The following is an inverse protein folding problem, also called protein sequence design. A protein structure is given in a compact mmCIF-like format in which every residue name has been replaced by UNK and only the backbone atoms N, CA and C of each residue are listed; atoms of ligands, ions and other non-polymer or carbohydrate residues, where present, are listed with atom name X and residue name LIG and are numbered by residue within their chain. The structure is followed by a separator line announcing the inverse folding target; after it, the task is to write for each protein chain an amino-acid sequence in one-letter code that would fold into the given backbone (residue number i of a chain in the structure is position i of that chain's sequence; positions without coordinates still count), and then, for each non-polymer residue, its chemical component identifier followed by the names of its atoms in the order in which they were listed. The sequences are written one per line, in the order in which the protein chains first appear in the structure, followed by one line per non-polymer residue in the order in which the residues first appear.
data_IF_948169131436
#
_entry.id   IF_948169131436
#
_cell.length_a   1.000
_cell.length_b   1.000
_cell.length_c   1.000
_cell.angle_alpha   90.00
_cell.angle_beta   90.00
_cell.angle_gamma   90.00
#
_symmetry.space_group_name_H-M   'P 1'
#
loop_
_entity.id
_entity.type
_entity.pdbx_description
1 polymer ?
#
# COMPACT_ATOMS: atom_id res chain seq x y z
N UNK A 1 38.42 -1.42 -18.67
CA UNK A 1 37.68 -0.95 -17.87
C UNK A 1 36.60 -1.83 -17.89
N UNK A 2 36.16 -2.83 -17.48
CA UNK A 2 34.50 -3.62 -17.91
C UNK A 2 33.81 -2.59 -16.96
N UNK A 3 32.58 -2.52 -17.64
CA UNK A 3 31.03 -1.95 -16.79
C UNK A 3 30.80 -3.33 -16.16
N UNK A 4 31.09 -3.68 -15.25
CA UNK A 4 30.19 -4.82 -14.17
C UNK A 4 28.46 -5.04 -15.11
N UNK A 5 28.29 -5.84 -15.26
CA UNK A 5 26.76 -6.26 -15.86
C UNK A 5 26.20 -5.92 -14.30
N UNK A 6 24.84 -5.27 -14.10
CA UNK A 6 24.22 -4.93 -13.50
C UNK A 6 23.34 -6.17 -13.09
N UNK A 7 23.58 -6.72 -11.95
CA UNK A 7 22.62 -7.77 -11.69
C UNK A 7 21.48 -7.16 -11.25
N UNK A 8 20.63 -7.38 -12.23
CA UNK A 8 19.03 -6.98 -11.27
C UNK A 8 18.94 -8.00 -10.13
N UNK A 9 18.72 -7.48 -8.60
CA UNK A 9 18.76 -7.77 -7.33
C UNK A 9 17.48 -8.27 -6.86
N UNK A 10 16.72 -8.37 -7.80
CA UNK A 10 15.02 -8.80 -7.54
C UNK A 10 14.90 -9.47 -8.57
N UNK A 11 13.38 -10.38 -8.44
CA UNK A 11 12.73 -11.06 -9.68
C UNK A 11 11.96 -10.28 -10.37
N UNK A 12 11.81 -10.21 -11.77
CA UNK A 12 10.52 -9.62 -12.48
C UNK A 12 9.35 -10.32 -11.70
N UNK A 13 9.54 -11.63 -12.09
CA UNK A 13 7.99 -11.81 -11.28
C UNK A 13 7.64 -11.47 -9.93
N UNK A 14 8.42 -10.93 -9.18
CA UNK A 14 8.11 -10.52 -8.12
C UNK A 14 7.73 -9.15 -8.04
N UNK A 15 8.13 -8.42 -9.28
CA UNK A 15 7.91 -7.18 -9.12
C UNK A 15 6.63 -7.03 -9.99
N UNK A 16 6.20 -7.99 -10.64
CA UNK A 16 4.63 -7.64 -11.56
C UNK A 16 3.65 -8.64 -10.52
N UNK A 17 4.25 -9.31 -9.19
CA UNK A 17 2.95 -9.30 -7.99
C UNK A 17 2.92 -7.79 -6.97
N UNK A 18 4.11 -6.96 -6.90
CA UNK A 18 4.02 -6.26 -6.10
C UNK A 18 3.09 -5.39 -6.40
N UNK A 19 3.21 -5.17 -7.94
CA UNK A 19 2.94 -3.80 -9.15
C UNK A 19 0.90 -4.23 -8.95
N UNK A 20 0.72 -5.16 -9.22
CA UNK A 20 -0.67 -5.47 -8.97
C UNK A 20 -1.19 -5.61 -7.82
N UNK A 21 -2.56 -4.93 -7.44
CA UNK A 21 -2.72 -4.48 -5.63
C UNK A 21 -3.29 -5.74 -5.49
N UNK A 22 -3.93 -6.45 -6.64
CA UNK A 22 -4.44 -7.87 -6.57
C UNK A 22 -4.37 -8.69 -5.92
N UNK A 23 -2.82 -9.13 -7.02
CA UNK A 23 -1.89 -10.57 -6.38
C UNK A 23 -1.43 -10.23 -5.19
N UNK A 24 -0.64 -8.66 -4.77
CA UNK A 24 -0.38 -7.98 -3.79
C UNK A 24 -1.09 -8.35 -2.29
N UNK A 25 -2.20 -8.33 -2.57
CA UNK A 25 -3.22 -8.35 -1.36
C UNK A 25 -3.32 -10.20 -0.89
N UNK A 26 -3.86 -10.77 -2.04
CA UNK A 26 -3.24 -12.21 -1.54
C UNK A 26 -1.84 -12.60 -1.16
N UNK A 27 -0.81 -12.25 -1.71
CA UNK A 27 0.33 -12.52 -0.91
C UNK A 27 0.54 -11.66 0.50
N UNK A 28 -0.32 -10.76 0.82
CA UNK A 28 -0.18 -9.98 2.44
C UNK A 28 -0.86 -11.19 3.34
N UNK A 29 -2.28 -11.50 2.49
CA UNK A 29 -3.12 -12.85 3.34
C UNK A 29 -2.58 -14.03 3.43
N UNK A 30 -1.54 -14.68 2.65
CA UNK A 30 -0.73 -15.59 2.71
C UNK A 30 0.06 -15.96 3.58
N UNK A 31 0.86 -14.31 3.86
CA UNK A 31 2.08 -14.54 5.11
C UNK A 31 1.49 -13.79 5.85
N UNK A 32 0.08 -13.69 6.43
CA UNK A 32 -0.54 -13.47 7.61
C UNK A 32 -0.35 -11.90 7.75
N UNK A 33 -0.33 -10.81 6.74
CA UNK A 33 0.24 -9.57 7.31
C UNK A 33 -1.13 -8.73 6.87
N UNK A 34 -1.42 -8.06 7.99
CA UNK A 34 -2.46 -7.48 7.82
C UNK A 34 -2.74 -6.47 6.66
N UNK A 35 -3.97 -6.24 6.05
CA UNK A 35 -4.58 -5.46 5.06
C UNK A 35 -5.68 -5.08 4.98
N UNK A 36 -6.27 -4.31 4.21
CA UNK A 36 -7.76 -3.73 4.15
C UNK A 36 -8.34 -4.59 4.01
N UNK A 37 -10.09 -5.14 4.27
CA UNK A 37 -10.83 -6.12 3.39
C UNK A 37 -10.40 -5.89 2.23
N UNK A 38 -10.62 -6.87 1.31
CA UNK A 38 -11.08 -6.71 -0.20
C UNK A 38 -12.42 -7.31 -0.16
N UNK A 39 -13.46 -6.51 -1.54
CA UNK A 39 -14.54 -6.88 -1.69
C UNK A 39 -14.83 -7.31 -3.25
N UNK A 40 -15.97 -7.98 -3.29
CA UNK A 40 -16.25 -8.10 -4.76
C UNK A 40 -17.09 -7.03 -5.40
N UNK A 41 -17.58 -6.16 -4.66
CA UNK A 41 -19.05 -5.60 -4.87
C UNK A 41 -18.95 -3.89 -4.17
N UNK A 42 -19.22 -3.13 -4.46
CA UNK A 42 -19.61 -1.93 -4.16
C UNK A 42 -20.62 -1.78 -3.05
N UNK A 43 -21.22 -2.57 -2.76
CA UNK A 43 -22.14 -3.19 -2.25
C UNK A 43 -21.92 -2.98 -0.66
N UNK A 44 -20.60 -3.54 -0.35
CA UNK A 44 -19.55 -3.56 0.61
C UNK A 44 -19.95 -2.41 1.69
N UNK A 45 -20.13 -2.14 3.08
CA UNK A 45 -19.94 -1.91 4.57
C UNK A 45 -19.13 -0.21 3.87
N UNK A 46 -19.76 1.19 4.05
CA UNK A 46 -18.81 2.51 4.09
C UNK A 46 -18.14 2.76 4.85
N UNK A 47 -16.48 3.18 4.94
CA UNK A 47 -16.31 4.37 3.57
C UNK A 47 -15.22 2.58 3.25
N UNK A 48 -15.83 2.75 1.72
CA UNK A 48 -14.81 1.90 0.79
C UNK A 48 -13.74 2.46 -0.31
N UNK A 49 -12.34 2.62 -0.55
CA UNK A 49 -11.62 2.84 -1.33
C UNK A 49 -11.54 2.09 -2.61
N UNK A 50 -11.89 2.35 -3.69
CA UNK A 50 -11.45 1.97 -5.47
C UNK A 50 -10.46 2.44 -6.13
N UNK A 51 -9.14 1.54 -6.20
CA UNK A 51 -8.01 1.25 -7.09
C UNK A 51 -8.06 0.67 -8.31
N UNK A 52 -7.11 1.13 -8.84
CA UNK A 52 -6.87 0.09 -9.91
C UNK A 52 -6.16 -0.56 -9.99
N UNK A 53 -6.04 -2.02 -10.21
CA UNK A 53 -5.20 -3.17 -10.35
C UNK A 53 -3.89 -2.77 -10.36
N UNK A 54 -3.53 -1.95 -11.25
CA UNK A 54 -1.95 -1.72 -11.27
C UNK A 54 -2.26 0.04 -11.57
N UNK A 55 -1.10 0.57 -11.38
CA UNK A 55 -0.57 2.04 -11.21
C UNK A 55 -0.15 2.54 -10.14
N UNK A 56 0.59 3.59 -9.70
CA UNK A 56 1.11 4.37 -9.05
C UNK A 56 0.23 5.92 -9.36
N UNK A 57 0.89 6.52 -7.66
CA UNK A 57 0.61 7.79 -7.87
C UNK A 57 -1.22 8.28 -7.18
N UNK A 58 -1.63 7.66 -6.89
CA UNK A 58 -3.52 7.39 -6.69
C UNK A 58 -4.44 8.10 -8.02
N UNK A 59 -3.45 7.75 -9.37
CA UNK A 59 -4.22 7.97 -10.23
C UNK A 59 -5.46 6.96 -10.60
N UNK A 60 -6.51 7.32 -10.59
CA UNK A 60 -7.80 6.11 -10.78
C UNK A 60 -8.39 5.62 -9.51
N UNK A 61 -7.87 6.19 -8.28
CA UNK A 61 -8.33 6.63 -6.88
C UNK A 61 -9.52 6.88 -6.73
N UNK A 62 -10.66 5.92 -6.20
CA UNK A 62 -11.27 7.26 -5.55
C UNK A 62 -12.05 6.32 -3.93
N UNK A 63 -12.84 7.30 -3.80
CA UNK A 63 -13.36 7.43 -2.02
C UNK A 63 -15.38 7.01 -2.53
N UNK A 64 -15.82 6.14 -2.13
CA UNK A 64 -17.32 5.87 -1.64
C UNK A 64 -17.42 6.47 0.21
N UNK A 65 -18.18 7.31 0.18
CA UNK A 65 -18.00 7.65 1.92
C UNK A 65 -19.46 7.46 1.96
N UNK A 66 -20.46 7.82 1.16
CA UNK A 66 -21.83 7.85 1.14
C UNK A 66 -22.73 6.64 -0.29
N UNK A 67 -23.88 7.29 -0.06
CA UNK A 67 -24.69 6.67 -1.26
C UNK A 67 -24.84 6.92 -2.39
N UNK A 68 -24.69 8.32 -2.41
CA UNK A 68 -24.36 9.66 -3.65
C UNK A 68 -23.28 9.18 -3.96
N UNK A 69 -22.15 9.14 -3.78
CA UNK A 69 -20.68 8.91 -4.21
C UNK A 69 -20.81 6.93 -4.65
N UNK A 70 -21.73 5.85 -3.98
CA UNK A 70 -21.87 4.62 -4.37
C UNK A 70 -22.57 4.52 -5.82
N UNK A 71 -23.69 5.59 -5.44
CA UNK A 71 -24.12 5.21 -7.11
C UNK A 71 -23.51 6.53 -8.07
N UNK A 72 -22.59 7.38 -8.24
CA UNK A 72 -21.82 7.73 -9.20
C UNK A 72 -20.61 6.81 -9.26
N UNK A 73 -20.43 6.15 -8.49
CA UNK A 73 -19.48 4.92 -8.47
C UNK A 73 -19.74 3.81 -9.86
N UNK A 74 -20.94 3.60 -9.23
CA UNK A 74 -21.53 2.17 -10.21
C UNK A 74 -21.60 2.76 -11.50
N UNK A 75 -21.91 3.82 -12.31
CA UNK A 75 -21.71 4.96 -13.58
C UNK A 75 -20.44 4.50 -13.97
N UNK A 76 -19.26 4.96 -13.33
CA UNK A 76 -18.14 4.95 -13.35
C UNK A 76 -17.13 4.00 -13.81
N UNK A 77 -17.66 2.92 -13.11
CA UNK A 77 -17.32 1.62 -13.13
C UNK A 77 -18.11 0.51 -14.17
N UNK A 78 -19.25 0.59 -14.14
CA UNK A 78 -19.46 0.21 -15.46
C UNK A 78 -19.43 0.69 -16.71
N UNK A 79 -18.32 2.15 -17.00
CA UNK A 79 -18.08 2.61 -18.37
C UNK A 79 -16.58 2.13 -18.54
N UNK A 80 -15.94 1.74 -17.51
CA UNK A 80 -14.38 1.20 -17.73
C UNK A 80 -14.19 -0.04 -17.67
N UNK A 81 -13.15 -0.50 -19.01
CA UNK A 81 -12.59 -1.32 -19.05
C UNK A 81 -11.58 -2.12 -18.22
N UNK A 82 -10.86 -1.01 -16.96
CA UNK A 82 -9.38 -0.86 -16.77
C UNK A 82 -10.20 -2.32 -14.84
N UNK A 83 -9.27 -2.99 -14.92
CA UNK A 83 -9.53 -3.72 -13.41
C UNK A 83 -9.65 -3.26 -12.48
N UNK A 84 -9.95 -2.75 -11.82
CA UNK A 84 -10.28 -2.46 -10.10
C UNK A 84 -10.15 -3.64 -9.18
N UNK A 85 -9.65 -2.77 -7.70
CA UNK A 85 -9.73 -3.51 -6.50
C UNK A 85 -10.81 -2.40 -5.57
N UNK A 86 -11.67 -3.22 -4.90
CA UNK A 86 -12.47 -2.53 -3.90
C UNK A 86 -12.07 -3.41 -2.36
N UNK A 87 -11.85 -1.97 -1.41
CA UNK A 87 -11.20 -2.00 0.10
C UNK A 87 -11.93 -1.45 0.71
N UNK A 88 -12.23 -1.99 2.12
CA UNK A 88 -12.32 -0.90 2.78
C UNK A 88 -11.15 0.06 3.16
N UNK A 89 -12.09 1.32 3.43
CA UNK A 89 -11.37 2.78 3.69
C UNK A 89 -10.83 2.53 4.94
N UNK A 90 -9.31 2.76 5.46
CA UNK A 90 -8.71 2.33 6.65
C UNK A 90 -8.61 3.73 7.39
N UNK A 91 -8.90 4.27 8.52
CA UNK A 91 -8.67 5.75 8.74
C UNK A 91 -7.35 5.87 9.71
N UNK A 92 -6.81 6.79 9.79
CA UNK A 92 -5.36 7.24 10.63
C UNK A 92 -4.54 7.86 9.33
N UNK A 93 -3.37 7.82 10.08
CA UNK A 93 -2.29 7.89 9.12
C UNK A 93 -1.57 7.68 8.54
N UNK A 94 -1.05 7.67 7.40
CA UNK A 94 -0.76 7.04 6.86
C UNK A 94 1.30 6.92 6.60
N UNK A 95 1.94 5.54 7.26
CA UNK A 95 2.98 5.10 7.69
C UNK A 95 3.71 4.51 6.30
N UNK A 96 5.09 4.87 6.04
CA UNK A 96 5.62 4.70 4.61
C UNK A 96 6.93 3.64 4.98
N UNK A 97 7.35 2.41 4.96
CA UNK A 97 8.09 1.90 4.95
C UNK A 97 8.80 1.61 3.75
N UNK A 98 10.24 1.72 3.65
CA UNK A 98 11.47 1.25 2.73
C UNK A 98 12.85 0.96 3.25
N UNK A 99 12.91 -0.22 2.58
CA UNK A 99 14.34 -1.64 3.48
C UNK A 99 15.00 -1.80 2.21
N UNK A 100 16.15 -2.35 2.14
CA UNK A 100 16.76 -2.91 1.65
C UNK A 100 17.52 -4.17 2.17
N UNK A 101 16.99 -5.20 1.34
CA UNK A 101 17.30 -6.53 2.24
C UNK A 101 18.20 -7.21 1.41
N UNK A 102 18.90 -8.41 2.03
CA UNK A 102 19.71 -9.57 1.31
C UNK A 102 19.30 -11.19 1.77
N UNK A 103 18.59 -11.40 1.30
CA UNK A 103 17.96 -13.22 1.06
C UNK A 103 16.74 -13.05 2.59
N UNK A 104 16.19 -11.73 2.43
CA UNK A 104 14.99 -11.99 3.76
C UNK A 104 15.56 -11.04 5.07
N UNK A 105 16.53 -10.88 5.12
CA UNK A 105 17.40 -10.09 6.00
C UNK A 105 17.50 -8.55 5.35
N UNK A 106 16.85 -7.71 6.78
CA UNK A 106 17.15 -6.24 6.32
C UNK A 106 18.53 -5.79 6.44
N UNK A 107 18.94 -5.03 5.33
CA UNK A 107 20.44 -4.62 5.90
C UNK A 107 19.90 -2.77 6.06
N UNK A 108 19.69 -2.12 5.94
CA UNK A 108 18.62 -0.93 6.38
C UNK A 108 17.19 -0.76 5.90
N UNK A 109 16.81 -0.18 6.93
CA UNK A 109 15.27 0.37 7.05
C UNK A 109 15.48 1.48 7.50
N UNK A 110 14.02 2.79 6.84
CA UNK A 110 13.82 3.85 7.34
C UNK A 110 12.04 3.79 6.94
N UNK A 111 11.48 4.11 8.14
CA UNK A 111 10.20 4.84 8.25
C UNK A 111 9.70 5.88 8.43
N UNK A 112 8.72 6.81 7.96
CA UNK A 112 8.29 7.65 7.85
C UNK A 112 6.94 7.61 8.11
N UNK A 113 6.10 8.96 8.58
CA UNK A 113 4.67 9.06 8.89
C UNK A 113 4.72 10.48 7.90
N UNK A 114 3.39 10.23 6.79
CA UNK A 114 3.32 10.90 6.09
C UNK A 114 2.23 12.13 6.60
N UNK A 115 2.94 12.91 6.98
CA UNK A 115 2.03 14.19 7.40
C UNK A 115 1.51 14.78 6.76
N UNK A 116 1.63 15.01 5.37
CA UNK A 116 1.15 15.53 4.34
C UNK A 116 1.07 14.34 3.06
N UNK A 117 -0.04 14.64 2.04
CA UNK A 117 -0.23 13.51 0.86
C UNK A 117 -1.13 14.70 0.25
N UNK A 118 -0.74 14.08 -1.74
CA UNK A 118 -1.89 14.76 -2.56
C UNK A 118 -2.46 13.35 -3.56
N UNK A 119 -3.17 13.23 -4.05
CA UNK A 119 -4.33 13.76 -2.68
C UNK A 119 -4.50 13.70 -1.33
N UNK A 120 -5.60 14.46 -0.68
CA UNK A 120 -5.40 14.27 0.64
C UNK A 120 -6.19 12.98 1.57
N UNK A 121 -6.01 12.22 1.24
CA UNK A 121 -6.72 10.82 1.80
C UNK A 121 -6.33 9.42 1.76
N UNK A 122 -4.81 9.18 0.83
CA UNK A 122 -4.05 8.46 0.24
C UNK A 122 -3.50 8.46 -1.09
N UNK A 123 -3.14 9.51 -1.40
CA UNK A 123 -2.29 10.10 -2.34
C UNK A 123 -0.76 9.90 -1.91
N UNK A 124 0.17 10.33 -3.10
CA UNK A 124 1.45 10.27 -2.77
C UNK A 124 1.99 11.42 -1.98
N UNK A 125 2.72 11.12 -0.63
CA UNK A 125 3.63 11.61 0.05
C UNK A 125 4.38 12.97 0.03
N UNK A 126 4.06 14.17 0.09
CA UNK A 126 4.88 15.31 -0.04
C UNK A 126 5.27 16.22 1.07
N UNK A 127 4.71 15.61 2.55
CA UNK A 127 5.68 15.81 3.51
C UNK A 127 5.71 14.94 4.61
N UNK A 128 7.11 14.58 4.78
CA UNK A 128 7.38 13.14 5.61
C UNK A 128 8.32 13.75 6.66
N UNK A 129 7.22 12.87 7.96
CA UNK A 129 8.50 13.26 9.23
C UNK A 129 8.90 11.49 9.41
N UNK A 130 10.18 11.91 10.38
CA UNK A 130 10.50 10.62 11.09
C UNK A 130 9.59 9.79 12.01
N UNK A 131 8.98 8.71 11.46
CA UNK A 131 8.56 7.74 12.79
C UNK A 131 9.25 7.63 14.12
N UNK A 132 8.68 7.21 14.66
CA UNK A 132 8.66 7.23 16.75
C UNK A 132 9.94 6.22 16.78
N UNK A 133 10.68 5.86 17.38
CA UNK A 133 11.79 4.70 17.39
C UNK A 133 11.35 3.43 18.22
N UNK A 134 9.98 3.47 18.46
CA UNK A 134 9.86 2.19 19.41
C UNK A 134 8.81 1.06 18.01
N UNK A 135 8.39 2.43 17.73
CA UNK A 135 6.84 1.95 16.72
C UNK A 135 7.61 1.26 14.96
N UNK A 136 8.49 1.65 15.23
CA UNK A 136 9.55 1.42 13.90
C UNK A 136 9.93 -0.40 14.01
N UNK A 137 10.52 -0.39 15.44
CA UNK A 137 11.16 -1.59 15.27
C UNK A 137 9.76 -2.85 15.35
N UNK A 138 8.17 -2.45 15.84
CA UNK A 138 7.47 -3.48 15.62
C UNK A 138 6.69 -3.56 14.14
N UNK A 139 6.97 -2.74 13.77
CA UNK A 139 6.55 -2.87 12.13
C UNK A 139 8.37 -3.36 11.49
N UNK A 140 9.36 -3.37 11.94
CA UNK A 140 10.30 -3.94 11.25
C UNK A 140 10.29 -5.32 11.57
N UNK A 141 9.89 -5.49 12.76
CA UNK A 141 9.31 -7.35 12.58
C UNK A 141 8.43 -7.85 11.97
N UNK A 142 7.37 -7.04 11.21
CA UNK A 142 6.59 -7.48 10.23
C UNK A 142 6.85 -7.49 9.12
N UNK A 143 8.03 -7.15 8.60
CA UNK A 143 8.38 -7.24 7.06
C UNK A 143 8.87 -8.81 6.61
N UNK A 144 9.88 -9.24 7.26
CA UNK A 144 10.84 -10.02 7.23
C UNK A 144 10.03 -11.53 6.60
N UNK A 145 8.68 -11.38 7.28
CA UNK A 145 7.63 -12.45 6.92
C UNK A 145 7.50 -12.16 5.31
N UNK A 146 7.43 -11.36 4.94
CA UNK A 146 6.98 -11.42 3.16
C UNK A 146 7.93 -11.17 1.98
N UNK A 147 9.30 -11.14 2.65
CA UNK A 147 10.62 -10.97 1.76
C UNK A 147 11.50 -12.13 1.60
N UNK A 148 11.44 -12.71 0.90
CA UNK A 148 12.30 -13.35 -0.28
C UNK A 148 12.51 -12.10 -1.69
N UNK A 149 14.06 -11.75 -1.53
CA UNK A 149 14.37 -10.62 -2.08
C UNK A 149 13.48 -9.58 -2.92
N UNK A 150 12.94 -8.94 -2.24
CA UNK A 150 12.42 -7.73 -2.89
C UNK A 150 12.89 -6.57 -2.02
N UNK A 151 12.58 -5.40 -2.74
CA UNK A 151 12.47 -4.11 -2.21
C UNK A 151 10.90 -3.48 -1.65
N UNK A 152 10.79 -4.30 -0.66
CA UNK A 152 9.29 -3.90 -0.18
C UNK A 152 8.97 -2.55 0.68
N UNK A 153 8.44 -2.37 -0.69
CA UNK A 153 7.67 -1.00 -0.03
C UNK A 153 6.24 -0.88 0.20
N UNK A 154 6.24 -1.14 1.49
CA UNK A 154 4.47 -1.62 1.86
C UNK A 154 4.05 0.06 2.48
N UNK A 155 3.62 0.83 1.36
CA UNK A 155 2.93 1.64 1.26
C UNK A 155 1.36 1.22 2.00
N UNK A 156 1.38 1.30 3.39
CA UNK A 156 0.24 1.63 4.18
C UNK A 156 0.25 0.79 5.85
N UNK A 157 0.45 1.03 6.79
CA UNK A 157 0.33 1.08 8.03
C UNK A 157 -0.42 2.02 8.39
N UNK A 158 -2.00 2.21 8.54
CA UNK A 158 -2.72 3.18 9.38
C UNK A 158 -2.73 2.94 10.60
N UNK A 159 -2.12 3.64 11.56
CA UNK A 159 -2.07 3.69 12.74
C UNK A 159 -3.23 4.52 13.19
N UNK A 160 -4.38 4.52 14.49
CA UNK A 160 -4.91 4.78 14.99
C UNK A 160 -3.93 5.66 16.28
N UNK A 161 -4.12 6.71 15.71
CA UNK A 161 -3.07 7.35 16.86
C UNK A 161 -4.04 8.54 17.34
N UNK A 162 -4.80 8.44 18.86
CA UNK A 162 -5.17 9.07 19.76
C UNK A 162 -4.92 10.29 19.75
N UNK A 163 -5.13 11.41 19.28
CA UNK A 163 -5.21 13.08 19.45
C UNK A 163 -5.46 12.89 20.95
N UNK A 164 -5.07 12.60 21.73
CA UNK A 164 -5.12 13.72 23.50
C UNK A 164 -3.55 14.64 23.48
N UNK A 165 -3.15 15.46 23.09
CA UNK A 165 -2.51 16.65 23.88
C UNK A 165 -3.03 17.92 22.76
#
# INVERSE_FOLDING_TARGET
MSWGHTRLHGSRELFDILDDKDSFARLLAETGLPHPADHQTIDAQLPLVVKPSRGSSAKGVFYIRDEIERQAARDKLSKNAEKYIIQDYVAGQGIGFSGFFDNGVPLVSYIHSRVGEYPHSGGSSVVRERYGYADAKALEALVPRASQSAVVRICHVRTETDRQQ
#
